data_IF_400496453835
#
_entry.id   IF_400496453835
#
_cell.length_a   1.000
_cell.length_b   1.000
_cell.length_c   1.000
_cell.angle_alpha   90.00
_cell.angle_beta   90.00
_cell.angle_gamma   90.00
#
_symmetry.space_group_name_H-M   'P 1'
#
loop_
_entity.id
_entity.type
_entity.pdbx_description
1 polymer ?
#
# COMPACT_ATOMS: atom_id res chain seq x y z
N UNK A 1 -63.97 -23.41 6.77
CA UNK A 1 -62.60 -24.11 7.09
C UNK A 1 -61.69 -24.15 6.11
N UNK A 2 -60.78 -22.12 6.28
CA UNK A 2 -60.46 -22.29 4.87
C UNK A 2 -58.10 -22.20 5.87
N UNK A 3 -57.74 -23.07 5.40
CA UNK A 3 -56.57 -23.24 5.89
C UNK A 3 -55.85 -22.06 4.95
N UNK A 4 -55.34 -21.10 5.32
CA UNK A 4 -54.50 -20.02 4.76
C UNK A 4 -52.94 -20.25 5.24
N UNK A 5 -52.36 -20.71 4.48
CA UNK A 5 -50.69 -20.41 4.71
C UNK A 5 -50.28 -19.23 4.17
N UNK A 6 -49.53 -18.55 5.05
CA UNK A 6 -48.62 -17.52 4.24
C UNK A 6 -47.75 -18.06 3.43
N UNK A 7 -47.08 -17.55 2.37
CA UNK A 7 -46.03 -18.25 1.77
C UNK A 7 -44.95 -17.16 2.45
N UNK A 8 -43.86 -18.04 3.28
CA UNK A 8 -42.69 -17.43 4.03
C UNK A 8 -41.72 -16.96 2.88
N UNK A 9 -41.47 -15.50 3.00
CA UNK A 9 -41.00 -14.21 2.30
C UNK A 9 -38.98 -15.00 1.73
N UNK A 10 -39.19 -15.61 0.75
CA UNK A 10 -37.94 -16.37 0.11
C UNK A 10 -36.82 -15.39 -0.22
N UNK A 11 -37.74 -13.70 -0.20
CA UNK A 11 -36.59 -12.92 -0.91
C UNK A 11 -36.27 -11.92 0.39
N UNK A 12 -36.71 -12.12 1.73
CA UNK A 12 -36.27 -11.04 2.76
C UNK A 12 -35.01 -11.40 3.16
N UNK A 13 -35.18 -13.31 3.33
CA UNK A 13 -34.01 -13.76 3.53
C UNK A 13 -32.33 -13.66 3.13
N UNK A 14 -32.78 -14.09 1.55
CA UNK A 14 -31.36 -13.80 0.32
C UNK A 14 -31.10 -12.36 1.01
N UNK A 15 -31.86 -11.05 0.85
CA UNK A 15 -31.77 -9.30 1.04
C UNK A 15 -30.57 -9.40 2.04
N UNK A 16 -31.33 -10.00 3.27
CA UNK A 16 -30.23 -10.18 4.26
C UNK A 16 -29.05 -10.35 4.34
N UNK A 17 -29.07 -12.01 3.67
CA UNK A 17 -27.27 -12.11 3.22
C UNK A 17 -26.19 -11.88 3.06
N UNK A 18 -27.02 -10.88 1.76
CA UNK A 18 -25.63 -10.46 0.97
C UNK A 18 -25.50 -9.23 1.25
N UNK A 19 -26.37 -8.25 2.32
CA UNK A 19 -25.89 -7.13 3.24
C UNK A 19 -25.42 -7.88 4.26
N UNK A 20 -24.97 -8.87 4.75
CA UNK A 20 -24.75 -9.13 6.13
C UNK A 20 -23.12 -9.81 5.23
N UNK A 21 -23.01 -10.34 3.73
CA UNK A 21 -21.78 -10.97 3.90
C UNK A 21 -21.28 -9.72 3.03
N UNK A 22 -21.69 -8.63 3.05
CA UNK A 22 -21.28 -7.16 2.01
C UNK A 22 -20.32 -6.65 3.57
N UNK A 23 -21.03 -6.40 4.69
CA UNK A 23 -20.46 -5.40 5.77
C UNK A 23 -19.59 -6.61 6.46
N UNK A 24 -19.05 -8.05 6.33
CA UNK A 24 -18.26 -8.53 6.73
C UNK A 24 -16.96 -8.85 5.58
N UNK A 25 -17.16 -8.66 4.11
CA UNK A 25 -16.28 -8.04 3.07
C UNK A 25 -15.77 -6.61 3.39
N UNK A 26 -16.48 -6.03 3.47
CA UNK A 26 -16.71 -4.48 4.50
C UNK A 26 -15.24 -3.79 5.71
N UNK A 27 -15.90 -4.89 6.48
CA UNK A 27 -14.69 -5.25 7.63
C UNK A 27 -13.07 -5.34 7.19
N UNK A 28 -13.25 -6.26 6.76
CA UNK A 28 -11.99 -7.08 5.79
C UNK A 28 -11.21 -5.57 4.63
N UNK A 29 -11.62 -4.35 5.12
CA UNK A 29 -11.25 -3.29 3.62
C UNK A 29 -10.57 -3.33 2.85
N UNK A 30 -11.07 -3.84 1.73
CA UNK A 30 -10.69 -4.26 0.48
C UNK A 30 -10.01 -2.92 -0.50
N UNK A 31 -10.77 -1.31 0.10
CA UNK A 31 -9.82 -0.68 -0.28
C UNK A 31 -7.98 -0.50 -0.25
N UNK A 32 -8.08 -1.24 1.02
CA UNK A 32 -6.60 -1.06 2.33
C UNK A 32 -5.63 -1.98 0.47
N UNK A 33 -6.18 -3.11 0.02
CA UNK A 33 -5.75 -4.43 -0.27
C UNK A 33 -4.75 -4.16 -1.34
N UNK A 34 -4.80 -2.42 -2.12
CA UNK A 34 -4.01 -1.93 -3.07
C UNK A 34 -2.74 -1.76 -2.46
N UNK A 35 -2.49 -1.50 -1.70
CA UNK A 35 -0.50 -1.52 -0.51
C UNK A 35 -0.10 -2.80 -1.24
N UNK A 36 -1.16 -4.04 -1.26
CA UNK A 36 -0.71 -5.31 -0.99
C UNK A 36 -0.03 -5.50 -2.68
N UNK A 37 -0.31 -4.69 -3.91
CA UNK A 37 -0.24 -5.02 -5.35
C UNK A 37 1.22 -4.94 -5.27
N UNK A 38 2.18 -4.10 -4.10
CA UNK A 38 3.56 -4.38 -4.34
C UNK A 38 4.04 -6.10 -4.58
N UNK A 39 3.70 -6.34 -4.30
CA UNK A 39 3.93 -8.07 -4.32
C UNK A 39 4.20 -8.22 -5.51
N UNK A 40 3.42 -7.83 -6.26
CA UNK A 40 3.65 -7.97 -8.44
C UNK A 40 4.58 -7.23 -8.37
N UNK A 41 5.38 -6.51 -7.80
CA UNK A 41 6.95 -5.59 -8.07
C UNK A 41 8.24 -6.64 -8.32
N UNK A 42 7.89 -8.23 -7.39
CA UNK A 42 8.95 -8.83 -8.14
C UNK A 42 9.09 -9.38 -9.74
N UNK A 43 7.83 -10.06 -9.76
CA UNK A 43 7.33 -10.20 -11.79
C UNK A 43 7.70 -9.09 -12.12
N UNK A 44 6.83 -7.99 -11.93
CA UNK A 44 7.27 -7.02 -12.92
C UNK A 44 8.29 -6.52 -13.28
N UNK A 45 9.55 -6.07 -12.35
CA UNK A 45 10.50 -5.40 -12.24
C UNK A 45 11.89 -6.91 -12.63
N UNK A 46 11.40 -8.21 -12.47
CA UNK A 46 12.63 -9.33 -13.35
C UNK A 46 11.88 -9.42 -14.47
N UNK A 47 11.15 -9.17 -14.56
CA UNK A 47 9.66 -8.69 -16.20
C UNK A 47 9.91 -10.23 -16.63
N UNK A 48 9.25 -11.40 -15.56
CA UNK A 48 8.97 -12.51 -15.86
C UNK A 48 7.26 -12.43 -15.47
N UNK A 49 6.82 -12.48 -16.69
CA UNK A 49 5.34 -11.86 -17.05
C UNK A 49 4.68 -12.85 -17.34
N UNK A 50 4.77 -14.70 -16.53
CA UNK A 50 4.13 -15.71 -17.51
C UNK A 50 2.66 -16.11 -16.10
N UNK A 51 2.35 -17.36 -16.52
CA UNK A 51 1.56 -17.62 -15.97
C UNK A 51 2.02 -18.13 -14.35
N UNK A 52 2.73 -18.93 -14.08
CA UNK A 52 3.45 -19.32 -13.05
C UNK A 52 3.45 -17.88 -12.22
N UNK A 53 4.13 -17.22 -12.38
CA UNK A 53 4.53 -15.97 -11.59
C UNK A 53 3.58 -14.81 -11.19
N UNK A 54 2.72 -15.10 -12.38
CA UNK A 54 1.21 -14.27 -11.96
C UNK A 54 0.45 -14.92 -10.89
N UNK A 55 0.06 -16.17 -10.87
CA UNK A 55 -0.29 -16.90 -9.87
C UNK A 55 0.39 -17.02 -8.43
N UNK A 56 1.58 -17.00 -8.34
CA UNK A 56 2.57 -16.77 -7.57
C UNK A 56 2.35 -15.44 -6.85
N UNK A 57 2.36 -14.53 -7.65
CA UNK A 57 2.11 -12.85 -7.04
C UNK A 57 0.70 -12.97 -6.52
N UNK A 58 -0.54 -13.87 -6.79
CA UNK A 58 -2.05 -13.39 -6.84
C UNK A 58 -1.88 -14.53 -5.28
N UNK A 59 -1.16 -15.70 -5.50
CA UNK A 59 -1.16 -15.91 -4.11
C UNK A 59 -0.69 -15.17 -2.77
N UNK A 60 0.70 -15.21 -3.14
CA UNK A 60 1.24 -14.01 -1.62
C UNK A 60 -0.12 -12.84 -1.56
N UNK A 61 -0.76 -11.98 -2.80
CA UNK A 61 -1.11 -11.03 -2.48
C UNK A 61 -2.45 -11.29 -1.80
N UNK A 62 -3.11 -12.66 -1.83
CA UNK A 62 -4.35 -13.08 -1.43
C UNK A 62 -3.65 -13.22 0.04
N UNK A 63 -2.34 -14.23 0.55
CA UNK A 63 -2.12 -13.99 1.81
C UNK A 63 -1.77 -13.07 3.04
N UNK A 64 -1.06 -11.55 1.94
CA UNK A 64 -1.41 -10.33 2.45
C UNK A 64 -2.57 -9.57 2.91
N UNK A 65 -3.62 -9.68 1.78
CA UNK A 65 -4.42 -9.31 1.83
C UNK A 65 -5.48 -9.79 3.34
N UNK A 66 -5.24 -11.08 3.59
CA UNK A 66 -6.04 -11.82 4.61
C UNK A 66 -5.12 -11.05 6.01
N UNK A 67 -3.49 -11.34 5.36
CA UNK A 67 -2.85 -10.82 7.12
C UNK A 67 -3.09 -9.45 7.25
N UNK A 68 -2.87 -9.02 6.82
CA UNK A 68 -3.33 -7.32 6.12
C UNK A 68 -4.81 -7.13 7.21
N UNK A 69 -6.10 -7.69 6.88
CA UNK A 69 -7.29 -7.65 7.17
C UNK A 69 -7.74 -8.11 8.61
N UNK A 70 -6.82 -9.37 8.90
CA UNK A 70 -6.93 -10.00 10.50
C UNK A 70 -6.35 -8.81 11.01
N UNK A 71 -5.02 -7.85 10.77
CA UNK A 71 -4.57 -7.05 11.60
C UNK A 71 -5.65 -5.54 11.84
N UNK A 72 -6.50 -5.13 10.59
CA UNK A 72 -7.37 -4.36 10.56
C UNK A 72 -8.80 -4.49 11.21
N UNK A 73 -8.98 -5.66 11.30
CA UNK A 73 -10.12 -6.33 12.51
C UNK A 73 -9.96 -6.69 13.82
N UNK A 74 -8.62 -6.35 14.16
CA UNK A 74 -8.06 -6.59 15.83
C UNK A 74 -8.00 -5.17 16.14
N UNK A 75 -7.58 -4.33 15.12
CA UNK A 75 -7.35 -2.99 15.64
C UNK A 75 -8.89 -2.45 15.37
N UNK A 76 -9.87 -2.42 14.76
CA UNK A 76 -11.42 -1.92 14.71
C UNK A 76 -12.15 -2.55 16.10
N UNK A 77 -11.63 -3.91 16.78
CA UNK A 77 -12.17 -4.33 17.94
C UNK A 77 -11.76 -3.43 18.87
N UNK A 78 -9.90 -3.45 19.01
CA UNK A 78 -9.29 -2.56 20.20
C UNK A 78 -10.28 -0.98 20.11
N UNK A 79 -10.45 -0.46 18.89
CA UNK A 79 -10.94 0.53 18.61
C UNK A 79 -12.36 1.24 18.86
N UNK A 80 -13.18 0.35 18.96
CA UNK A 80 -14.43 0.28 18.69
C UNK A 80 -15.59 1.07 19.47
N UNK A 81 -14.81 1.40 20.80
CA UNK A 81 -15.53 2.29 21.57
C UNK A 81 -15.08 3.76 21.26
N UNK A 82 -13.73 4.15 20.78
CA UNK A 82 -13.66 5.27 20.13
C UNK A 82 -14.10 5.45 18.81
N UNK A 83 -14.35 4.59 18.09
CA UNK A 83 -15.04 4.54 16.45
C UNK A 83 -16.26 5.26 16.90
N UNK A 84 -17.06 4.56 17.68
CA UNK A 84 -18.63 4.83 18.00
C UNK A 84 -19.06 6.46 17.57
N UNK A 85 -17.70 7.26 18.46
CA UNK A 85 -17.93 8.59 18.78
C UNK A 85 -17.45 9.41 18.56
N UNK A 86 -16.37 8.98 16.77
CA UNK A 86 -15.84 9.61 15.73
C UNK A 86 -17.07 9.89 15.07
N UNK A 87 -17.15 11.35 13.73
CA UNK A 87 -17.76 11.17 13.45
C UNK A 87 -17.70 10.41 11.61
N UNK A 88 -16.77 10.02 11.40
CA UNK A 88 -16.33 9.20 9.99
C UNK A 88 -16.28 8.08 10.43
N UNK A 89 -15.62 7.12 11.62
CA UNK A 89 -15.64 5.63 12.34
C UNK A 89 -16.64 5.27 12.86
N UNK A 90 -17.52 5.94 13.23
CA UNK A 90 -18.82 5.18 13.24
C UNK A 90 -19.52 4.64 12.48
N UNK A 91 -19.35 4.80 11.41
CA UNK A 91 -19.74 3.73 10.01
C UNK A 91 -18.85 2.53 9.75
N UNK A 92 -18.17 2.15 10.30
CA UNK A 92 -17.27 1.12 10.73
C UNK A 92 -18.48 -0.20 10.27
N UNK A 93 -18.18 -1.37 9.92
CA UNK A 93 -19.27 -2.21 10.36
C UNK A 93 -19.22 -2.57 11.47
N UNK A 94 -17.59 -3.16 12.47
CA UNK A 94 -17.80 -3.16 14.07
C UNK A 94 -18.08 -2.53 14.58
N UNK A 95 -18.03 -1.17 14.48
CA UNK A 95 -18.63 0.43 15.63
C UNK A 95 -20.07 0.30 15.40
N UNK A 96 -20.37 -0.11 13.88
CA UNK A 96 -22.01 0.14 13.71
C UNK A 96 -22.78 -1.10 14.36
N UNK A 97 -22.11 -1.81 14.64
CA UNK A 97 -23.00 -2.94 14.87
C UNK A 97 -23.58 -3.93 13.70
N UNK A 98 -22.98 -3.93 12.53
CA UNK A 98 -23.34 -4.60 11.57
C UNK A 98 -22.50 -5.91 11.57
N UNK A 99 -21.19 -6.11 12.04
CA UNK A 99 -20.37 -6.98 12.54
C UNK A 99 -20.31 -7.46 14.00
N UNK A 100 -20.56 -8.46 14.62
CA UNK A 100 -20.29 -8.95 15.92
C UNK A 100 -18.66 -8.87 16.25
N UNK A 101 -18.61 -8.59 17.59
CA UNK A 101 -17.02 -8.51 17.97
C UNK A 101 -16.43 -10.24 18.17
N UNK A 102 -17.49 -11.19 18.45
CA UNK A 102 -17.15 -12.67 18.29
C UNK A 102 -17.18 -13.31 16.76
N UNK A 103 -17.90 -12.53 16.11
CA UNK A 103 -17.47 -12.44 14.44
C UNK A 103 -16.04 -12.12 13.99
N UNK A 104 -16.05 -10.51 14.42
CA UNK A 104 -14.60 -10.42 13.74
C UNK A 104 -13.46 -10.92 14.67
N UNK A 105 -13.44 -11.17 15.50
CA UNK A 105 -11.95 -11.92 16.20
C UNK A 105 -12.16 -13.39 15.53
N UNK A 106 -13.05 -14.15 15.32
CA UNK A 106 -13.41 -15.14 14.68
C UNK A 106 -12.38 -15.41 12.94
N UNK A 107 -12.80 -14.48 12.81
CA UNK A 107 -12.41 -13.78 10.99
C UNK A 107 -10.98 -13.14 11.18
N UNK A 108 -10.64 -12.55 12.25
CA UNK A 108 -8.97 -12.08 12.69
C UNK A 108 -8.27 -13.46 12.37
N UNK A 109 -8.63 -14.13 13.38
CA UNK A 109 -8.11 -15.51 13.53
C UNK A 109 -7.95 -16.04 12.65
N UNK A 110 -9.02 -16.66 12.13
CA UNK A 110 -8.59 -17.32 10.43
C UNK A 110 -7.98 -17.12 9.66
N UNK A 111 -7.82 -15.43 9.30
CA UNK A 111 -7.06 -14.89 8.29
C UNK A 111 -5.91 -14.68 8.63
N UNK A 112 -5.51 -14.44 9.72
CA UNK A 112 -3.81 -14.83 10.24
C UNK A 112 -3.62 -16.27 10.29
N UNK A 113 -4.30 -16.88 11.13
CA UNK A 113 -3.64 -17.88 11.56
C UNK A 113 -3.43 -18.72 9.72
N UNK A 114 -4.52 -18.77 8.90
CA UNK A 114 -4.67 -19.39 7.68
C UNK A 114 -2.93 -18.87 6.83
N UNK A 115 -3.09 -17.48 7.08
CA UNK A 115 -2.05 -16.76 6.08
C UNK A 115 -0.61 -17.31 6.70
N UNK A 116 -0.60 -17.07 8.38
CA UNK A 116 0.74 -17.72 8.43
C UNK A 116 1.20 -19.24 8.10
N UNK A 117 0.28 -20.51 8.05
CA UNK A 117 0.37 -21.52 8.14
C UNK A 117 0.35 -21.98 6.77
N UNK A 118 -0.68 -21.49 5.94
CA UNK A 118 -0.33 -21.57 4.29
C UNK A 118 0.72 -20.87 3.97
N UNK A 119 1.67 -19.89 4.42
CA UNK A 119 2.55 -19.28 3.83
C UNK A 119 4.07 -20.26 4.41
N UNK A 120 3.91 -20.65 5.71
CA UNK A 120 4.70 -21.65 6.12
C UNK A 120 5.15 -22.54 5.26
N UNK A 121 4.16 -23.12 5.42
CA UNK A 121 3.45 -24.46 4.56
C UNK A 121 4.01 -24.35 2.93
N UNK A 122 3.73 -23.06 2.57
CA UNK A 122 4.43 -23.43 0.81
C UNK A 122 5.82 -22.86 0.42
N UNK A 123 6.73 -22.50 1.56
CA UNK A 123 7.67 -22.02 1.31
C UNK A 123 8.53 -21.19 2.78
N UNK A 124 9.48 -21.67 2.97
CA UNK A 124 10.06 -21.14 4.17
C UNK A 124 10.42 -19.24 4.30
N UNK A 125 10.81 -18.61 3.27
CA UNK A 125 10.96 -17.24 2.68
C UNK A 125 9.82 -16.36 2.95
N UNK A 126 8.50 -17.18 2.17
CA UNK A 126 6.84 -16.23 2.44
C UNK A 126 6.76 -16.17 3.54
N UNK A 127 6.57 -17.86 4.61
CA UNK A 127 6.57 -17.65 6.05
C UNK A 127 7.14 -16.73 7.02
N UNK A 128 8.59 -16.50 6.45
CA UNK A 128 9.33 -15.49 7.09
C UNK A 128 8.75 -14.01 6.38
N UNK A 129 8.41 -13.57 5.71
CA UNK A 129 8.25 -12.66 5.50
C UNK A 129 7.24 -12.29 5.80
N UNK A 130 5.61 -13.07 6.24
CA UNK A 130 4.38 -12.50 6.13
C UNK A 130 4.71 -12.79 7.87
N UNK A 131 5.67 -13.08 8.75
CA UNK A 131 5.77 -13.46 9.80
C UNK A 131 6.17 -12.14 10.30
N UNK A 132 7.17 -11.29 9.64
CA UNK A 132 7.98 -10.03 9.39
C UNK A 132 6.67 -9.39 9.67
N UNK A 133 5.74 -9.48 8.81
CA UNK A 133 4.79 -8.28 8.61
C UNK A 133 4.15 -8.24 9.56
N UNK A 134 3.58 -9.57 10.22
CA UNK A 134 2.59 -9.48 11.38
C UNK A 134 3.32 -9.37 12.23
N UNK A 135 4.73 -9.23 12.99
CA UNK A 135 5.35 -8.51 14.22
C UNK A 135 5.88 -7.47 13.77
N UNK A 136 5.45 -6.71 12.60
CA UNK A 136 5.89 -5.71 12.72
C UNK A 136 4.54 -4.61 12.60
N UNK A 137 3.63 -5.42 12.45
CA UNK A 137 2.25 -4.51 12.98
C UNK A 137 1.69 -5.00 13.71
N UNK A 138 2.27 -5.60 14.82
CA UNK A 138 2.11 -5.70 16.00
C UNK A 138 2.87 -5.11 17.12
N UNK A 139 3.99 -4.52 16.56
CA UNK A 139 5.00 -3.55 16.89
C UNK A 139 4.53 -2.16 16.38
N UNK A 140 3.84 -1.98 15.33
CA UNK A 140 3.49 -0.79 14.95
C UNK A 140 2.36 -0.20 15.93
N UNK A 141 1.60 -1.24 16.13
CA UNK A 141 0.25 -1.01 16.92
C UNK A 141 0.34 -0.62 18.42
N UNK A 142 1.71 -1.23 19.18
CA UNK A 142 1.71 -0.86 20.19
C UNK A 142 2.74 0.25 20.51
N UNK A 143 3.50 0.46 19.62
CA UNK A 143 4.54 1.52 20.02
C UNK A 143 5.30 2.22 18.81
N UNK A 144 5.25 1.85 17.47
CA UNK A 144 6.38 2.06 16.57
C UNK A 144 5.52 3.07 16.12
N UNK A 145 4.27 3.12 16.20
CA UNK A 145 3.58 4.31 15.65
C UNK A 145 3.18 5.92 16.58
N UNK A 146 3.79 5.75 17.64
CA UNK A 146 3.89 6.98 18.69
C UNK A 146 5.50 7.14 18.62
N UNK A 147 6.84 6.52 17.88
CA UNK A 147 7.67 7.23 17.60
C UNK A 147 7.99 7.81 16.51
N UNK A 148 8.84 8.78 16.65
CA UNK A 148 9.57 9.55 15.81
C UNK A 148 10.63 8.54 14.83
N UNK A 149 10.53 8.93 13.37
CA UNK A 149 10.91 7.78 12.31
C UNK A 149 10.59 6.90 12.20
N UNK A 150 10.31 5.95 13.24
CA UNK A 150 10.01 5.02 13.45
C UNK A 150 8.97 4.65 13.21
N UNK A 151 8.19 5.57 13.12
CA UNK A 151 6.45 4.95 12.72
C UNK A 151 6.77 5.31 10.82
N UNK A 152 7.49 5.93 10.05
CA UNK A 152 7.56 5.75 8.70
C UNK A 152 8.29 4.93 8.12
N UNK A 153 9.63 4.97 8.93
CA UNK A 153 10.22 3.54 8.76
C UNK A 153 9.92 2.01 9.18
N UNK A 154 8.51 2.24 9.72
CA UNK A 154 7.46 0.91 9.97
C UNK A 154 6.91 0.58 8.30
N UNK A 155 6.57 1.91 7.73
CA UNK A 155 5.61 1.69 6.81
C UNK A 155 6.19 1.06 5.67
N UNK A 156 7.45 1.90 5.79
CA UNK A 156 8.45 1.34 4.40
C UNK A 156 8.70 0.10 4.13
N UNK A 157 9.40 -0.29 5.68
CA UNK A 157 9.54 -2.70 5.89
C UNK A 157 8.48 -2.75 5.63
N UNK A 158 7.32 -2.74 5.88
CA UNK A 158 6.49 -3.01 5.69
C UNK A 158 6.23 -3.30 4.15
N UNK A 159 6.38 -2.27 3.25
CA UNK A 159 6.69 -2.34 1.61
C UNK A 159 7.48 -3.55 1.09
N UNK A 160 8.34 -3.21 1.92
CA UNK A 160 9.98 -4.27 1.43
C UNK A 160 9.54 -5.28 1.84
N UNK A 161 8.79 -5.83 2.99
CA UNK A 161 8.54 -7.38 3.45
C UNK A 161 7.24 -7.84 1.88
N UNK A 162 6.68 -6.72 1.17
CA UNK A 162 5.63 -7.34 0.39
C UNK A 162 6.31 -7.58 -0.70
N UNK A 163 7.65 -6.98 -1.27
CA UNK A 163 7.90 -6.81 -2.36
C UNK A 163 8.68 -8.36 -2.59
N UNK A 164 9.44 -8.67 -1.23
CA UNK A 164 10.40 -9.54 -0.82
C UNK A 164 9.42 -11.07 -0.87
N UNK A 165 8.11 -10.26 -0.40
CA UNK A 165 7.19 -12.04 -0.31
C UNK A 165 6.61 -12.63 -1.36
N UNK A 166 6.40 -11.58 -2.26
CA UNK A 166 6.30 -11.79 -4.09
C UNK A 166 7.15 -12.42 -4.66
N UNK A 167 8.13 -11.72 -4.17
CA UNK A 167 9.07 -12.82 -4.83
C UNK A 167 9.54 -14.18 -4.18
N UNK A 168 9.16 -14.46 -3.21
CA UNK A 168 9.55 -15.61 -2.46
C UNK A 168 8.55 -16.30 -2.84
N UNK A 169 6.95 -15.98 -3.39
CA UNK A 169 6.49 -16.94 -3.97
C UNK A 169 6.47 -17.10 -5.33
N UNK A 170 7.10 -16.76 -5.87
CA UNK A 170 7.68 -16.40 -7.24
C UNK A 170 8.77 -17.71 -7.69
N UNK A 171 9.83 -17.35 -6.99
CA UNK A 171 10.98 -17.91 -7.06
C UNK A 171 11.93 -16.79 -7.19
N UNK A 172 11.84 -15.40 -7.88
CA UNK A 172 12.73 -14.41 -8.46
C UNK A 172 13.43 -13.98 -7.34
N UNK A 173 14.71 -13.49 -7.46
CA UNK A 173 15.52 -13.63 -6.76
C UNK A 173 15.66 -11.75 -7.02
N UNK A 174 15.27 -10.97 -5.98
CA UNK A 174 15.96 -9.49 -6.15
C UNK A 174 16.69 -8.54 -6.02
N UNK A 175 17.19 -7.85 -6.63
CA UNK A 175 18.63 -7.19 -6.35
C UNK A 175 18.38 -6.18 -5.02
N UNK A 176 19.62 -6.38 -4.44
CA UNK A 176 19.76 -4.90 -3.17
C UNK A 176 19.30 -4.14 -3.63
N UNK A 177 19.58 -3.90 -4.59
CA UNK A 177 19.45 -2.27 -5.25
C UNK A 177 17.64 -1.88 -6.01
N UNK A 178 17.21 -2.95 -6.05
CA UNK A 178 15.43 -3.02 -6.20
C UNK A 178 14.86 -2.72 -4.44
N UNK A 179 15.27 -3.79 -3.49
CA UNK A 179 15.01 -3.58 -2.27
C UNK A 179 15.54 -1.83 -1.72
N UNK A 180 16.21 -1.58 -1.67
CA UNK A 180 16.60 -0.39 -1.19
C UNK A 180 15.79 0.67 -1.95
N UNK A 181 15.70 0.96 -2.92
CA UNK A 181 14.89 1.53 -4.24
C UNK A 181 13.30 1.90 -3.52
N UNK A 182 12.58 0.37 -3.52
CA UNK A 182 11.54 0.23 -2.38
C UNK A 182 11.55 0.89 -1.41
N UNK A 183 12.43 0.73 -0.46
CA UNK A 183 12.41 1.24 0.55
C UNK A 183 12.63 2.95 0.40
N UNK A 184 13.26 3.39 -0.03
CA UNK A 184 13.58 4.64 -0.16
C UNK A 184 11.90 5.61 -1.07
N UNK A 185 11.72 4.63 -1.54
CA UNK A 185 10.17 5.31 -2.16
C UNK A 185 8.86 5.48 -1.43
N UNK A 186 9.11 4.26 -1.06
CA UNK A 186 8.00 4.39 0.69
C UNK A 186 8.48 5.08 1.76
N UNK A 187 9.47 5.17 1.97
CA UNK A 187 10.01 6.33 2.78
C UNK A 187 9.52 7.89 2.31
N UNK A 188 9.66 8.50 1.03
CA UNK A 188 9.40 9.49 0.44
C UNK A 188 7.75 9.44 0.73
N UNK A 189 7.39 8.55 0.64
CA UNK A 189 5.47 8.59 0.69
C UNK A 189 5.31 8.53 1.84
N UNK A 190 5.73 8.28 2.53
CA UNK A 190 5.83 8.33 4.52
C UNK A 190 5.82 9.53 4.83
N UNK A 191 7.33 10.27 4.36
CA UNK A 191 7.32 11.67 4.64
C UNK A 191 6.55 12.63 4.55
N UNK A 192 6.65 12.61 3.12
CA UNK A 192 5.36 13.64 2.26
C UNK A 192 4.08 13.27 2.82
N UNK A 193 3.44 12.09 3.15
CA UNK A 193 1.86 12.06 3.86
C UNK A 193 2.33 12.53 5.51
N UNK A 194 3.38 12.78 6.57
CA UNK A 194 4.17 13.05 7.44
C UNK A 194 3.49 14.97 7.17
N UNK A 195 4.09 15.52 6.25
CA UNK A 195 4.56 16.92 5.64
C UNK A 195 3.34 17.55 5.54
N UNK A 196 2.25 16.42 4.46
CA UNK A 196 0.58 17.00 4.45
C UNK A 196 -0.16 16.75 5.61
N UNK A 197 0.46 15.98 6.41
CA UNK A 197 -0.91 16.16 7.70
C UNK A 197 -0.31 16.63 8.96
N UNK A 198 1.22 17.56 8.79
CA UNK A 198 1.72 18.92 10.02
C UNK A 198 0.61 19.69 9.29
N UNK A 199 0.99 20.16 7.68
CA UNK A 199 0.22 21.66 7.57
C UNK A 199 -1.01 21.38 7.59
N UNK A 200 -2.00 20.67 7.44
CA UNK A 200 -3.18 20.66 7.25
C UNK A 200 -3.70 21.03 8.53
N UNK A 201 -3.48 20.30 9.44
CA UNK A 201 -2.72 20.81 11.09
C UNK A 201 -2.61 22.46 11.59
N UNK A 202 -2.11 23.09 10.22
CA UNK A 202 -1.27 24.24 11.10
C UNK A 202 -2.56 25.21 10.74
N UNK A 203 -3.41 24.82 8.86
CA UNK A 203 -4.29 25.24 8.75
C UNK A 203 -5.40 25.17 9.52
N UNK A 204 -6.19 24.15 9.67
CA UNK A 204 -7.68 24.34 9.82
C UNK A 204 -7.09 23.59 11.61
N UNK A 205 -6.45 23.65 12.13
CA UNK A 205 -6.09 23.82 13.30
C UNK A 205 -6.89 22.26 14.30
N UNK A 206 -6.46 21.00 13.49
CA UNK A 206 -6.98 20.03 13.54
C UNK A 206 -6.27 19.25 14.56
N UNK A 207 -7.14 18.22 15.38
CA UNK A 207 -5.99 17.68 16.20
C UNK A 207 -5.08 16.85 15.88
N UNK A 208 -4.07 17.31 16.24
CA UNK A 208 -2.42 16.45 15.59
C UNK A 208 -2.03 14.92 16.38
N UNK A 209 -1.59 14.27 15.64
CA UNK A 209 -1.33 12.62 16.44
C UNK A 209 -0.17 12.88 17.34
N UNK A 210 0.11 12.49 18.73
CA UNK A 210 1.07 12.69 18.83
C UNK A 210 2.80 13.12 18.92
N UNK A 211 2.94 12.21 17.33
CA UNK A 211 3.89 11.67 17.07
C UNK A 211 4.23 12.96 16.23
N UNK A 212 3.37 13.59 15.12
CA UNK A 212 3.07 14.92 14.82
C UNK A 212 3.76 16.03 14.95
N UNK A 213 3.47 15.97 16.56
CA UNK A 213 4.23 17.24 17.18
C UNK A 213 5.69 17.50 17.51
N UNK A 214 6.40 16.26 16.77
CA UNK A 214 7.96 16.36 17.43
C UNK A 214 8.35 16.10 16.19
N UNK A 215 7.62 16.33 14.81
CA UNK A 215 7.80 16.57 13.60
C UNK A 215 8.09 18.58 12.92
N UNK A 216 8.81 18.74 12.49
CA UNK A 216 8.71 20.12 12.08
C UNK A 216 9.05 20.25 10.25
N UNK A 217 8.43 20.86 9.44
CA UNK A 217 8.41 20.82 7.83
C UNK A 217 10.06 21.18 7.97
N UNK A 218 10.90 22.02 8.10
CA UNK A 218 12.08 21.82 7.84
C UNK A 218 12.78 20.77 8.08
N UNK A 219 12.74 19.96 9.00
CA UNK A 219 13.07 18.35 9.20
C UNK A 219 12.79 17.35 8.40
N UNK A 220 11.10 17.69 7.86
CA UNK A 220 10.46 16.84 7.20
C UNK A 220 11.33 16.73 5.80
N UNK A 221 11.50 18.43 5.27
CA UNK A 221 12.07 18.63 4.08
C UNK A 221 13.20 17.97 3.48
N UNK A 222 14.32 18.18 5.29
CA UNK A 222 15.46 17.39 4.62
C UNK A 222 15.27 15.51 4.39
N UNK A 223 14.75 15.22 5.34
CA UNK A 223 14.80 13.72 5.47
C UNK A 223 13.93 13.25 4.04
N UNK A 224 13.03 14.57 3.25
CA UNK A 224 12.55 14.16 1.89
C UNK A 224 14.05 14.08 0.97
N UNK A 225 14.52 15.35 1.05
CA UNK A 225 15.77 15.45 0.03
C UNK A 225 16.83 14.24 -0.01
N UNK A 226 16.97 13.47 1.53
CA UNK A 226 18.20 12.24 1.25
C UNK A 226 16.71 11.13 0.92
N UNK A 227 15.57 11.03 1.11
CA UNK A 227 15.09 9.68 0.65
C UNK A 227 14.50 9.82 -1.12
N UNK A 228 14.58 11.13 -1.67
CA UNK A 228 14.64 11.11 -3.14
C UNK A 228 15.99 11.14 -3.54
N UNK A 229 16.98 11.24 -3.15
CA UNK A 229 17.92 11.23 -3.65
C UNK A 229 18.59 9.50 -3.28
N UNK A 230 18.44 9.25 -2.57
CA UNK A 230 18.58 8.04 -2.58
C UNK A 230 17.95 7.11 -3.52
N UNK A 231 16.60 7.46 -3.78
CA UNK A 231 15.41 6.80 -4.64
C UNK A 231 15.87 7.03 -6.05
N UNK A 232 16.59 8.31 -6.56
CA UNK A 232 16.95 8.59 -7.84
C UNK A 232 18.09 7.63 -7.82
N UNK A 233 19.45 7.78 -7.18
CA UNK A 233 20.41 6.73 -7.09
C UNK A 233 20.21 5.51 -6.95
N UNK A 234 19.38 5.17 -6.23
CA UNK A 234 18.81 3.16 -6.45
C UNK A 234 18.50 2.77 -7.46
N UNK A 235 17.45 3.29 -7.93
CA UNK A 235 16.97 2.99 -9.27
C UNK A 235 17.86 3.51 -10.72
N UNK A 236 18.53 4.62 -10.55
CA UNK A 236 19.99 4.37 -11.49
C UNK A 236 20.61 3.26 -11.66
N UNK A 237 21.13 2.97 -10.06
CA UNK A 237 22.18 1.57 -10.12
C UNK A 237 21.48 0.33 -10.44
N UNK A 238 20.00 0.25 -10.23
CA UNK A 238 19.33 -0.81 -10.52
C UNK A 238 18.89 -0.85 -11.95
N UNK A 239 18.74 0.15 -12.27
CA UNK A 239 18.91 0.38 -14.10
C UNK A 239 20.06 0.55 -15.26
N UNK A 240 21.02 0.16 -14.47
CA UNK A 240 22.04 0.38 -15.27
C UNK A 240 22.17 -1.31 -15.85
N UNK A 241 21.70 -1.85 -15.27
CA UNK A 241 21.73 -3.39 -15.58
C UNK A 241 22.86 -4.65 -15.26
N UNK A 242 22.65 -5.70 -15.17
CA UNK A 242 23.61 -6.70 -15.28
C UNK A 242 25.17 -7.08 -14.73
N UNK A 243 25.56 -5.35 -14.88
CA UNK A 243 27.19 -4.97 -14.47
C UNK A 243 26.94 -4.50 -13.02
N UNK A 244 25.90 -4.60 -12.37
CA UNK A 244 26.21 -4.14 -11.02
C UNK A 244 24.22 -4.47 -10.39
N UNK A 245 24.32 -6.12 -10.92
CA UNK A 245 23.71 -6.87 -10.55
C UNK A 245 21.77 -6.38 -10.32
N UNK A 246 21.92 -5.55 -11.16
CA UNK A 246 20.18 -4.67 -11.30
C UNK A 246 19.60 -5.48 -12.22
N UNK A 247 19.11 -4.61 -12.97
CA UNK A 247 17.89 -4.92 -14.20
C UNK A 247 18.75 -5.95 -14.91
N UNK A 248 18.11 -6.64 -16.32
CA UNK A 248 18.71 -7.75 -16.59
C UNK A 248 18.67 -6.88 -17.87
N UNK A 249 18.82 -5.30 -18.36
CA UNK A 249 19.60 -4.52 -19.69
C UNK A 249 20.55 -3.41 -19.04
N UNK A 250 21.22 -2.74 -19.65
CA UNK A 250 21.63 -1.23 -18.92
C UNK A 250 20.63 -0.05 -20.29
N UNK A 251 19.88 -0.76 -20.88
CA UNK A 251 19.17 0.51 -21.46
C UNK A 251 17.85 0.41 -20.48
N UNK A 252 17.24 0.06 -19.67
CA UNK A 252 16.49 0.10 -18.64
C UNK A 252 16.46 1.57 -17.84
N UNK A 253 17.85 2.24 -18.47
CA UNK A 253 18.44 3.85 -17.92
C UNK A 253 17.51 4.09 -18.35
N UNK A 254 16.88 4.57 -20.03
CA UNK A 254 15.87 5.52 -20.59
C UNK A 254 14.95 5.53 -19.78
N UNK A 255 13.80 4.73 -18.82
CA UNK A 255 13.08 4.90 -17.98
C UNK A 255 13.64 6.05 -16.77
N UNK A 256 14.52 6.14 -16.08
CA UNK A 256 15.40 7.06 -15.24
C UNK A 256 14.41 8.52 -15.38
N UNK A 257 13.76 8.86 -16.58
CA UNK A 257 13.87 10.11 -16.88
C UNK A 257 11.99 10.32 -16.10
N UNK A 258 11.47 8.85 -16.72
CA UNK A 258 9.64 8.62 -15.96
C UNK A 258 10.16 8.97 -14.18
N UNK A 259 10.88 8.32 -13.97
CA UNK A 259 10.80 8.78 -12.23
C UNK A 259 11.46 9.57 -11.85
N UNK A 260 12.30 10.30 -12.41
CA UNK A 260 12.78 11.65 -12.04
C UNK A 260 11.53 13.03 -11.85
N UNK A 261 10.60 12.66 -13.37
CA UNK A 261 9.01 13.86 -13.55
C UNK A 261 8.22 13.08 -12.22
N UNK A 262 8.02 11.79 -12.27
CA UNK A 262 7.19 11.27 -11.22
C UNK A 262 7.40 11.43 -9.65
N UNK A 263 8.75 11.72 -9.41
CA UNK A 263 9.14 12.41 -8.03
C UNK A 263 8.80 13.55 -8.22
N UNK A 264 9.55 14.37 -9.08
CA UNK A 264 9.54 16.32 -8.87
C UNK A 264 7.85 16.45 -9.23
N UNK A 265 7.11 15.60 -9.88
CA UNK A 265 5.20 16.25 -9.84
C UNK A 265 4.63 15.98 -8.67
N UNK A 266 4.90 14.67 -7.95
CA UNK A 266 4.46 14.48 -6.90
C UNK A 266 4.92 15.54 -5.63
N UNK A 267 6.59 15.99 -5.63
CA UNK A 267 6.92 16.88 -4.80
C UNK A 267 5.47 18.59 -4.95
N UNK A 268 6.02 18.71 -6.57
CA UNK A 268 4.95 19.80 -7.16
C UNK A 268 3.80 20.22 -6.43
N UNK A 269 2.91 19.08 -6.69
CA UNK A 269 1.81 18.43 -5.86
C UNK A 269 1.26 18.29 -4.53
N UNK A 270 2.87 18.30 -4.01
CA UNK A 270 2.59 18.35 -2.67
C UNK A 270 2.84 20.02 -1.90
N UNK A 271 3.46 20.65 -2.75
CA UNK A 271 4.14 22.14 -2.13
C UNK A 271 3.02 22.72 -2.08
N UNK A 272 3.33 23.76 -0.97
CA UNK A 272 2.11 24.34 -0.10
C UNK A 272 1.37 26.04 -1.17
N UNK A 273 2.49 26.31 -2.27
CA UNK A 273 2.14 27.54 -3.08
C UNK A 273 1.29 26.71 -4.28
N UNK A 274 2.03 25.90 -4.97
CA UNK A 274 1.60 25.09 -5.63
C UNK A 274 -0.26 24.96 -5.58
N UNK A 275 -0.42 24.02 -4.22
CA UNK A 275 -1.99 24.42 -3.10
C UNK A 275 -2.78 25.62 -3.22
N UNK A 276 -2.10 26.45 -2.98
CA UNK A 276 -3.15 28.03 -2.66
C UNK A 276 -3.20 28.55 -4.15
N UNK A 277 -2.61 28.28 -5.02
CA UNK A 277 -2.95 28.41 -6.30
C UNK A 277 -3.82 27.75 -7.20
N UNK A 278 -3.70 26.17 -6.67
CA UNK A 278 -4.87 25.82 -6.82
C UNK A 278 -6.17 25.76 -6.39
N UNK A 279 -6.46 26.34 -5.37
CA UNK A 279 -7.22 26.59 -4.35
C UNK A 279 -8.45 28.19 -5.46
N UNK A 280 -6.97 28.89 -5.83
CA UNK A 280 -8.03 29.97 -6.70
C UNK A 280 -8.52 29.72 -7.73
N UNK A 281 -8.35 28.61 -8.69
CA UNK A 281 -8.58 28.04 -10.14
C UNK A 281 -9.48 27.32 -9.70
N UNK A 282 -10.99 27.27 -10.29
CA UNK A 282 -12.31 26.22 -9.87
C UNK A 282 -12.09 24.60 -10.07
N UNK A 283 -10.73 24.27 -9.73
CA UNK A 283 -10.23 22.77 -9.98
C UNK A 283 -10.19 22.13 -8.18
N UNK A 284 -11.06 21.42 -8.20
CA UNK A 284 -11.06 20.15 -7.22
C UNK A 284 -10.03 20.29 -6.27
N UNK A 285 -10.61 20.92 -5.05
CA UNK A 285 -10.70 19.81 -3.49
C UNK A 285 -9.26 19.35 -3.17
N UNK A 286 -8.22 19.92 -3.66
CA UNK A 286 -6.80 19.28 -3.56
C UNK A 286 -6.28 18.79 -1.70
N UNK A 287 -6.73 20.12 -1.49
CA UNK A 287 -6.38 20.08 -0.02
C UNK A 287 -6.94 18.65 1.05
N UNK A 288 -8.01 17.85 0.42
CA UNK A 288 -8.37 16.70 1.23
C UNK A 288 -7.99 15.64 1.15
N UNK A 289 -6.81 14.93 0.48
CA UNK A 289 -6.48 13.50 0.15
C UNK A 289 -5.05 13.28 1.09
N UNK A 290 -5.48 13.05 2.29
CA UNK A 290 -4.65 12.24 3.29
C UNK A 290 -3.86 11.18 2.99
N UNK A 291 -4.26 10.97 1.34
CA UNK A 291 -3.93 9.74 0.80
C UNK A 291 -2.95 9.65 -0.38
N UNK A 292 -1.58 9.66 -0.28
CA UNK A 292 -0.47 9.35 -1.56
C UNK A 292 -1.27 8.78 -2.62
N UNK A 293 -1.85 7.57 -2.79
CA UNK A 293 -2.67 6.41 -3.31
C UNK A 293 -3.56 7.52 -4.50
N UNK A 294 -4.68 8.11 -3.91
CA UNK A 294 -5.62 9.08 -4.76
C UNK A 294 -5.05 10.31 -5.62
N UNK A 295 -3.67 10.77 -5.08
CA UNK A 295 -2.97 11.92 -5.88
C UNK A 295 -2.48 11.04 -7.03
N UNK A 296 -1.90 9.91 -6.68
CA UNK A 296 -0.80 9.34 -7.75
C UNK A 296 -1.99 8.89 -8.75
N UNK A 297 -3.34 8.60 -8.56
CA UNK A 297 -4.79 7.81 -9.58
C UNK A 297 -5.13 8.68 -10.36
N UNK A 298 -5.25 9.93 -9.58
CA UNK A 298 -5.96 11.76 -10.05
C UNK A 298 -5.19 12.57 -10.80
N UNK A 299 -4.21 12.41 -10.96
CA UNK A 299 -2.79 13.57 -11.81
C UNK A 299 -2.54 12.76 -12.75
N UNK A 300 -3.06 13.38 -13.97
CA UNK A 300 -3.12 13.34 -15.18
C UNK A 300 -1.61 13.22 -15.80
N UNK A 301 -0.25 14.04 -15.13
CA UNK A 301 0.67 13.82 -15.21
C UNK A 301 1.50 12.58 -14.92
N UNK A 302 1.25 12.20 -13.38
CA UNK A 302 2.04 10.99 -12.98
C UNK A 302 1.40 9.84 -13.85
N UNK A 303 0.11 10.06 -14.01
CA UNK A 303 -0.32 8.69 -14.65
C UNK A 303 0.21 9.07 -16.03
N UNK A 304 0.27 9.86 -16.95
CA UNK A 304 1.02 9.51 -17.99
C UNK A 304 2.28 8.68 -18.11
N UNK A 305 3.20 9.30 -16.83
CA UNK A 305 4.64 9.19 -16.75
C UNK A 305 4.49 7.43 -16.15
N UNK A 306 3.61 6.92 -15.62
CA UNK A 306 3.63 5.54 -14.84
C UNK A 306 3.23 5.08 -16.30
N UNK A 307 2.13 5.63 -17.18
CA UNK A 307 2.21 4.66 -18.65
C UNK A 307 3.45 5.35 -19.30
N UNK A 308 3.92 5.63 -19.43
CA UNK A 308 4.99 5.82 -20.55
C UNK A 308 6.34 5.13 -19.83
N UNK A 309 6.79 5.01 -18.28
CA UNK A 309 7.55 4.02 -17.88
C UNK A 309 7.26 2.92 -18.30
N UNK A 310 5.78 2.28 -18.46
CA UNK A 310 5.44 0.84 -18.17
C UNK A 310 5.94 0.89 -19.55
N UNK A 311 5.44 1.76 -20.68
CA UNK A 311 5.45 1.20 -22.10
C UNK A 311 7.25 1.38 -22.18
N UNK A 312 7.70 1.94 -22.15
CA UNK A 312 9.28 1.84 -22.36
C UNK A 312 9.91 0.80 -21.70
N UNK A 313 9.48 0.36 -20.45
CA UNK A 313 9.99 -1.01 -19.84
C UNK A 313 9.23 -2.23 -20.95
N UNK A 314 8.66 -2.38 -21.19
CA UNK A 314 7.47 -3.54 -22.10
C UNK A 314 8.49 -3.64 -23.57
N UNK A 315 8.51 -2.10 -23.99
CA UNK A 315 9.73 -1.63 -25.53
C UNK A 315 10.82 -2.87 -25.71
N UNK A 316 11.65 -2.26 -24.02
CA UNK A 316 12.95 -2.47 -24.00
C UNK A 316 13.09 -3.87 -24.04
N UNK A 317 12.55 -4.43 -23.03
CA UNK A 317 12.20 -6.17 -22.89
C UNK A 317 11.82 -6.85 -24.53
N UNK A 318 11.02 -6.45 -24.84
CA UNK A 318 10.58 -6.86 -26.14
C UNK A 318 12.15 -6.99 -27.15
N UNK A 319 12.75 -5.77 -27.62
CA UNK A 319 13.31 -5.78 -28.01
C UNK A 319 14.63 -6.57 -27.81
N UNK A 320 15.20 -7.10 -26.34
CA UNK A 320 15.93 -7.84 -25.87
C UNK A 320 15.57 -9.02 -26.15
N UNK A 321 13.99 -9.51 -25.87
CA UNK A 321 13.81 -10.99 -26.34
C UNK A 321 14.22 -11.24 -27.50
N UNK A 322 13.74 -10.51 -28.39
CA UNK A 322 14.18 -10.85 -30.11
C UNK A 322 15.80 -10.74 -30.52
N UNK A 323 16.64 -10.56 -29.20
CA UNK A 323 18.15 -10.43 -29.10
C UNK A 323 18.38 -8.85 -30.22
N UNK A 324 17.58 -8.50 -30.44
CA UNK A 324 18.26 -6.46 -30.75
C UNK A 324 18.78 -5.83 -30.04
N UNK A 325 18.94 -6.06 -28.68
CA UNK A 325 19.78 -5.47 -27.48
C UNK A 325 19.73 -6.54 -26.52
N UNK A 326 21.38 -6.00 -25.76
CA UNK A 326 22.13 -6.65 -24.82
C UNK A 326 21.18 -6.32 -23.15
#
# INVERSE_FOLDING_TARGET
>A
MDTGSKPFSTGSLLTNSYQNFAYHLAAMRPRQWTKNLVVFAAPLFAFSINIPSLLGSLFAFTLFCSASSGFYLINDIADVAADRQHPVKCKRPIAAGFVSIPIAVGMAVILLVGALGISWWRSPQLGAAITGYAILQVAYNLKLKRMVILDVVAIATGFVLRAFAGAAATNIVLSAWFLICTAMLALFLGIEKRKAELRLAQIQGAKLRTVLRRYSLPLLARMESVVTTGTVVTYALWSAGPSLQGASTSWMLLTLPFVLYGIFRYQLLSDPQEIDHAEDEHLEKGGRTERPEEVLLKDKGILFTVVGWICTCFIILWLKNLGIIQ
#
